data_IF_699025994173
#
_entry.id   IF_699025994173
#
_cell.length_a   1.000
_cell.length_b   1.000
_cell.length_c   1.000
_cell.angle_alpha   90.00
_cell.angle_beta   90.00
_cell.angle_gamma   90.00
#
_symmetry.space_group_name_H-M   'P 1'
#
loop_
_entity.id
_entity.type
_entity.pdbx_description
1 polymer ?
#
# COMPACT_ATOMS: atom_id res chain seq x y z
N UNK A 1 -12.02 5.55 3.35
CA UNK A 1 -10.73 4.68 3.45
C UNK A 1 -11.04 3.18 3.91
N UNK A 2 -11.48 3.67 5.75
CA UNK A 2 -11.73 2.42 6.49
C UNK A 2 -12.97 1.67 6.28
N UNK A 3 -14.31 2.53 6.13
CA UNK A 3 -15.17 1.95 5.54
C UNK A 3 -14.90 0.88 4.04
N UNK A 4 -14.20 1.38 2.97
CA UNK A 4 -13.45 1.04 1.98
C UNK A 4 -12.66 -0.57 2.74
N UNK A 5 -11.71 -0.64 3.52
CA UNK A 5 -11.44 -1.49 4.15
C UNK A 5 -12.57 -2.90 4.42
N UNK A 6 -13.27 -1.86 5.34
CA UNK A 6 -14.64 -2.89 6.00
C UNK A 6 -15.10 -3.66 4.98
N UNK A 7 -15.62 -2.64 3.99
CA UNK A 7 -16.14 -3.36 2.23
C UNK A 7 -15.57 -4.93 1.85
N UNK A 8 -13.87 -4.44 2.38
CA UNK A 8 -13.19 -5.61 1.52
C UNK A 8 -13.00 -6.84 2.87
N UNK A 9 -13.72 -6.97 3.72
CA UNK A 9 -13.60 -8.10 5.16
C UNK A 9 -12.45 -7.38 5.94
N UNK A 10 -12.00 -6.87 6.19
CA UNK A 10 -10.75 -6.19 7.06
C UNK A 10 -11.20 -5.98 8.25
N UNK A 11 -10.79 -6.45 9.32
CA UNK A 11 -10.98 -6.06 10.42
C UNK A 11 -10.41 -4.92 10.96
N UNK A 12 -11.50 -3.66 11.13
CA UNK A 12 -10.64 -2.10 11.74
C UNK A 12 -11.38 -1.85 12.38
N UNK A 13 -11.04 -1.39 13.22
CA UNK A 13 -11.36 -1.05 14.62
C UNK A 13 -11.21 0.90 14.62
N UNK A 14 -12.28 1.89 14.71
CA UNK A 14 -12.00 3.07 14.59
C UNK A 14 -12.53 3.77 16.24
N UNK A 15 -11.61 4.36 16.86
CA UNK A 15 -11.72 5.36 18.08
C UNK A 15 -11.29 6.40 17.39
N UNK A 16 -12.91 7.04 17.55
CA UNK A 16 -12.68 8.73 16.94
C UNK A 16 -12.78 9.28 18.39
N UNK A 17 -12.74 9.18 18.90
CA UNK A 17 -12.39 10.04 20.33
C UNK A 17 -11.24 10.32 20.62
N UNK A 18 -10.30 8.70 20.74
CA UNK A 18 -8.51 9.10 20.49
C UNK A 18 -7.62 9.02 19.36
N UNK A 19 -8.80 9.52 18.09
CA UNK A 19 -8.43 9.52 16.49
C UNK A 19 -7.12 8.25 16.32
N UNK A 20 -7.52 6.88 16.45
CA UNK A 20 -6.56 6.09 16.62
C UNK A 20 -7.85 4.98 15.84
N UNK A 21 -7.12 4.24 14.42
CA UNK A 21 -7.47 3.45 14.10
C UNK A 21 -6.68 2.27 13.95
N UNK A 22 -7.08 0.69 14.62
CA UNK A 22 -6.55 -0.64 14.26
C UNK A 22 -7.38 -1.64 12.77
N UNK A 23 -6.12 -1.68 12.67
CA UNK A 23 -6.32 -2.42 11.08
C UNK A 23 -5.81 -3.93 11.12
N UNK A 24 -5.90 -4.84 10.96
CA UNK A 24 -5.81 -6.42 11.08
C UNK A 24 -5.47 -6.57 9.41
N UNK A 25 -3.99 -6.82 9.23
CA UNK A 25 -3.22 -7.01 7.72
C UNK A 25 -3.86 -8.42 7.42
N UNK A 26 -4.41 -8.68 5.98
CA UNK A 26 -4.77 -9.57 5.71
C UNK A 26 -3.42 -10.77 4.82
N UNK A 27 -2.33 -10.22 5.42
CA UNK A 27 -1.19 -10.44 4.03
C UNK A 27 -1.19 -9.82 2.87
N UNK A 28 -1.98 -9.60 2.22
CA UNK A 28 -2.00 -9.17 0.65
C UNK A 28 -3.13 -9.63 0.25
N UNK A 29 -3.77 -10.52 0.24
CA UNK A 29 -5.15 -10.74 -0.18
C UNK A 29 -6.42 -11.05 0.74
N UNK A 30 -6.72 -9.68 -0.26
CA UNK A 30 -8.35 -9.66 0.52
C UNK A 30 -9.59 -10.48 0.59
N UNK A 31 -10.15 -10.55 2.08
CA UNK A 31 -10.85 -11.49 2.07
C UNK A 31 -11.74 -11.73 1.34
N UNK A 32 -12.63 -10.43 0.56
CA UNK A 32 -13.07 -10.64 -0.27
C UNK A 32 -13.01 -11.21 -1.37
N UNK A 33 -11.42 -11.23 -1.96
CA UNK A 33 -10.67 -11.39 -2.88
C UNK A 33 -10.83 -13.52 -2.94
N UNK A 34 -11.11 -13.92 -1.99
CA UNK A 34 -11.25 -15.21 -1.39
C UNK A 34 -12.50 -16.11 -2.33
N UNK A 35 -13.56 -14.90 -2.45
CA UNK A 35 -15.18 -15.78 -2.30
C UNK A 35 -14.68 -15.47 -4.49
N UNK A 36 -14.99 -16.22 -4.72
CA UNK A 36 -15.21 -16.23 -6.65
C UNK A 36 -16.27 -16.11 -7.02
N UNK A 37 -16.36 -15.01 -7.81
CA UNK A 37 -17.14 -14.47 -8.64
C UNK A 37 -18.59 -13.38 -8.12
N UNK A 38 -17.78 -13.14 -6.92
CA UNK A 38 -18.98 -12.07 -6.67
C UNK A 38 -17.85 -10.44 -7.35
N UNK A 39 -18.92 -9.83 -7.65
CA UNK A 39 -18.73 -8.06 -7.75
C UNK A 39 -18.77 -7.46 -6.86
N UNK A 40 -17.60 -7.24 -6.23
CA UNK A 40 -17.60 -5.78 -5.25
C UNK A 40 -17.19 -4.46 -5.04
N UNK A 41 -18.30 -3.62 -5.12
CA UNK A 41 -18.75 -1.82 -5.56
C UNK A 41 -18.16 -1.69 -3.72
N UNK A 42 -17.19 -0.45 -4.58
CA UNK A 42 -16.59 0.20 -3.56
C UNK A 42 -16.51 1.86 -3.74
N UNK A 43 -17.42 2.43 -2.87
CA UNK A 43 -18.15 3.68 -3.32
C UNK A 43 -17.16 4.78 -2.38
N UNK A 44 -16.36 6.09 -3.14
CA UNK A 44 -15.18 6.09 -2.32
C UNK A 44 -15.24 7.58 -1.75
N UNK A 45 -16.56 8.40 -2.03
CA UNK A 45 -17.58 9.34 -2.19
C UNK A 45 -16.39 10.72 -3.13
N UNK A 46 -16.19 11.32 -2.66
CA UNK A 46 -14.61 12.32 -2.98
C UNK A 46 -13.06 12.57 -2.76
N UNK A 47 -13.04 11.19 -2.14
CA UNK A 47 -11.48 10.32 -1.64
C UNK A 47 -10.77 10.42 -2.86
N UNK A 48 -9.89 11.27 -3.39
CA UNK A 48 -8.98 11.17 -4.55
C UNK A 48 -7.69 10.24 -3.76
N UNK A 49 -7.41 10.59 -2.60
CA UNK A 49 -6.21 9.69 -1.93
C UNK A 49 -6.22 8.84 -1.29
N UNK A 50 -8.03 8.05 -1.50
CA UNK A 50 -8.18 6.75 -1.38
C UNK A 50 -8.50 6.25 -2.21
N UNK A 51 -8.56 6.40 -3.85
CA UNK A 51 -9.16 5.99 -5.08
C UNK A 51 -8.02 5.73 -5.76
N UNK A 52 -6.78 6.45 -5.58
CA UNK A 52 -5.65 5.65 -6.39
C UNK A 52 -4.93 4.37 -5.49
N UNK A 53 -4.73 5.03 -4.33
CA UNK A 53 -3.78 3.58 -3.63
C UNK A 53 -4.72 2.34 -3.40
N UNK A 54 -6.19 2.16 -3.74
CA UNK A 54 -6.95 1.18 -3.49
C UNK A 54 -6.95 0.41 -4.81
N UNK A 55 -7.05 1.27 -5.85
CA UNK A 55 -7.56 0.88 -7.61
C UNK A 55 -5.38 -0.05 -7.92
N UNK A 56 -4.68 0.40 -6.96
CA UNK A 56 -3.56 -0.46 -7.68
C UNK A 56 -3.07 -1.38 -6.25
N UNK A 57 -3.73 -1.26 -5.55
CA UNK A 57 -3.71 -2.35 -3.98
C UNK A 57 -4.54 -3.40 -4.71
N UNK A 58 -5.47 -3.13 -4.70
CA UNK A 58 -7.05 -4.46 -5.62
C UNK A 58 -6.33 -5.02 -6.57
N UNK A 59 -5.98 -4.46 -7.61
CA UNK A 59 -4.99 -4.67 -8.76
C UNK A 59 -3.62 -5.84 -8.23
N UNK A 60 -2.95 -5.38 -7.37
CA UNK A 60 -1.88 -6.08 -6.81
C UNK A 60 -2.44 -7.47 -6.23
N UNK A 61 -3.10 -6.99 -4.72
CA UNK A 61 -3.70 -8.09 -4.09
C UNK A 61 -4.40 -9.62 -5.14
N UNK A 62 -5.11 -9.70 -5.96
CA UNK A 62 -5.22 -10.46 -6.60
C UNK A 62 -6.49 -10.85 -6.20
N UNK A 63 -6.45 -12.01 -7.05
CA UNK A 63 -8.02 -13.33 -6.21
C UNK A 63 -8.53 -12.94 -7.77
N UNK A 64 -9.79 -13.86 -7.52
CA UNK A 64 -10.34 -14.23 -8.71
C UNK A 64 -11.88 -13.56 -8.44
N UNK A 65 -11.64 -12.11 -8.55
CA UNK A 65 -12.97 -11.52 -8.41
C UNK A 65 -12.90 -10.52 -9.05
N UNK A 66 -14.28 -9.16 -8.71
CA UNK A 66 -14.31 -8.00 -10.05
C UNK A 66 -14.68 -7.25 -8.51
N UNK A 67 -13.84 -5.93 -9.07
CA UNK A 67 -13.81 -4.46 -7.86
C UNK A 67 -14.32 -3.24 -9.04
N UNK A 68 -15.57 -2.84 -8.64
CA UNK A 68 -15.90 -1.48 -9.32
C UNK A 68 -15.53 -0.34 -8.55
N UNK A 69 -14.82 0.76 -8.47
CA UNK A 69 -14.40 1.82 -7.56
C UNK A 69 -15.26 3.16 -8.45
N UNK A 70 -15.81 3.55 -7.72
CA UNK A 70 -16.91 4.76 -7.88
C UNK A 70 -17.06 5.42 -7.09
N UNK A 71 -17.51 6.76 -7.12
CA UNK A 71 -17.80 7.90 -5.96
C UNK A 71 -18.79 8.95 -6.72
N UNK A 72 -18.84 10.06 -6.25
CA UNK A 72 -19.47 11.57 -6.72
C UNK A 72 -19.39 11.88 -7.93
N UNK A 73 -20.15 12.45 -8.55
CA UNK A 73 -19.83 12.89 -10.04
C UNK A 73 -18.54 13.61 -9.89
N UNK A 74 -18.00 14.64 -9.20
CA UNK A 74 -16.87 14.88 -8.96
C UNK A 74 -15.50 14.30 -9.01
N UNK A 75 -15.55 12.78 -8.29
CA UNK A 75 -14.60 12.24 -8.52
C UNK A 75 -14.61 11.88 -10.24
N UNK A 76 -15.24 11.45 -10.74
CA UNK A 76 -15.52 11.01 -12.37
C UNK A 76 -15.00 11.70 -12.81
N UNK A 77 -14.68 12.74 -12.83
CA UNK A 77 -13.73 14.20 -13.48
C UNK A 77 -12.53 13.60 -13.26
N UNK A 78 -12.20 13.30 -11.60
CA UNK A 78 -10.68 13.24 -11.62
C UNK A 78 -9.84 12.17 -12.08
N UNK A 79 -8.89 12.99 -13.23
CA UNK A 79 -7.85 11.72 -13.97
C UNK A 79 -7.38 10.44 -12.84
N UNK A 80 -7.27 9.64 -13.25
CA UNK A 80 -6.72 7.91 -12.83
C UNK A 80 -5.89 7.48 -14.39
N UNK A 81 -6.22 7.78 -14.96
CA UNK A 81 -5.87 7.18 -16.84
C UNK A 81 -4.58 6.79 -16.81
N UNK A 82 -3.14 8.00 -15.93
CA UNK A 82 -1.93 7.06 -15.96
C UNK A 82 -1.55 6.13 -15.11
N UNK A 83 -2.11 6.06 -14.00
CA UNK A 83 -2.15 4.97 -13.24
C UNK A 83 -3.18 4.09 -13.57
N UNK A 84 -4.07 3.68 -14.47
CA UNK A 84 -4.83 2.30 -15.29
C UNK A 84 -3.73 2.12 -16.20
N UNK A 85 -2.93 2.84 -17.37
CA UNK A 85 -2.21 2.82 -18.09
C UNK A 85 -0.92 1.82 -17.43
N UNK A 86 -0.37 2.51 -16.52
CA UNK A 86 1.31 1.74 -15.89
C UNK A 86 0.04 0.39 -15.60
N UNK A 87 -0.92 -0.08 -14.57
CA UNK A 87 -1.24 -1.39 -14.44
C UNK A 87 -1.71 -2.14 -15.17
N UNK A 88 -1.66 -1.61 -16.30
CA UNK A 88 -2.73 -2.55 -17.73
C UNK A 88 -0.99 -2.75 -18.28
N UNK A 89 0.39 -1.88 -18.29
CA UNK A 89 1.13 -2.47 -18.23
C UNK A 89 2.25 -3.91 -18.05
N UNK A 90 1.63 -3.37 -16.85
CA UNK A 90 2.43 -4.60 -15.67
C UNK A 90 1.39 -6.11 -15.67
N UNK A 91 0.51 -5.85 -17.05
CA UNK A 91 -0.57 -7.04 -17.26
C UNK A 91 -2.17 -7.28 -16.21
N UNK A 92 -2.56 -6.39 -15.71
CA UNK A 92 -3.59 -5.60 -15.16
C UNK A 92 -4.87 -5.73 -16.07
N UNK A 93 -5.95 -6.21 -15.64
CA UNK A 93 -7.07 -6.30 -15.88
C UNK A 93 -7.95 -5.07 -15.49
N UNK A 94 -7.66 -3.92 -15.82
CA UNK A 94 -8.01 -2.82 -15.20
C UNK A 94 -8.65 -1.73 -16.44
N UNK A 95 -9.39 -0.93 -16.24
CA UNK A 95 -10.21 0.17 -16.98
C UNK A 95 -11.40 0.95 -16.11
N UNK A 96 -11.10 2.25 -17.04
CA UNK A 96 -12.06 3.22 -16.76
C UNK A 96 -13.15 3.12 -17.76
N UNK A 97 -14.17 2.33 -17.61
CA UNK A 97 -15.16 1.39 -18.24
C UNK A 97 -16.07 2.70 -19.04
N UNK A 98 -15.55 4.01 -18.83
CA UNK A 98 -16.88 4.81 -19.30
C UNK A 98 -16.24 5.83 -20.21
N UNK A 99 -14.99 4.92 -20.71
CA UNK A 99 -13.52 5.81 -21.59
C UNK A 99 -13.20 6.92 -21.35
N UNK A 100 -13.90 7.89 -19.71
CA UNK A 100 -13.41 9.45 -19.61
C UNK A 100 -11.84 9.41 -18.83
N UNK A 101 -11.37 8.36 -18.92
CA UNK A 101 -9.46 8.38 -18.14
C UNK A 101 -10.06 8.54 -16.66
N UNK A 102 -11.33 8.40 -16.26
CA UNK A 102 -11.41 9.31 -14.83
C UNK A 102 -12.38 7.83 -14.30
N UNK A 103 -12.61 7.91 -13.15
CA UNK A 103 -13.48 7.09 -11.73
C UNK A 103 -15.15 6.69 -12.78
N UNK A 104 -15.97 5.59 -12.35
CA UNK A 104 -15.40 4.49 -12.19
C UNK A 104 -14.44 3.50 -12.89
N UNK A 105 -14.15 3.06 -12.15
CA UNK A 105 -13.02 1.96 -12.31
C UNK A 105 -13.19 0.79 -12.15
N UNK A 106 -13.28 -0.22 -12.89
CA UNK A 106 -13.59 -1.93 -13.06
C UNK A 106 -11.85 -2.71 -13.06
N UNK A 107 -11.82 -3.29 -11.69
CA UNK A 107 -10.71 -3.93 -11.86
C UNK A 107 -11.46 -5.84 -12.29
N UNK A 108 -10.43 -6.45 -12.73
CA UNK A 108 -11.18 -7.76 -13.27
C UNK A 108 -9.47 -8.22 -12.59
N UNK A 109 -9.70 -9.27 -11.42
CA UNK A 109 -8.84 -9.85 -10.63
C UNK A 109 -8.67 -10.90 -11.16
N UNK A 110 -7.00 -11.71 -11.58
CA UNK A 110 -6.81 -12.97 -12.36
C UNK A 110 -5.50 -13.20 -11.43
N UNK A 111 -6.06 -13.19 -9.96
CA UNK A 111 -4.65 -14.53 -9.51
C UNK A 111 -3.64 -13.06 -9.20
N UNK A 112 -3.49 -12.36 -9.42
CA UNK A 112 -2.57 -11.32 -8.89
C UNK A 112 -1.88 -9.98 -10.26
N UNK A 113 -1.24 -9.47 -9.66
CA UNK A 113 -0.53 -8.55 -10.97
C UNK A 113 0.60 -9.13 -11.45
N UNK A 114 1.05 -9.88 -12.42
CA UNK A 114 2.10 -10.02 -12.55
C UNK A 114 3.50 -9.64 -12.96
N UNK A 115 3.59 -8.21 -12.36
CA UNK A 115 5.29 -7.77 -12.45
C UNK A 115 5.51 -7.30 -13.88
N UNK A 116 6.54 -6.68 -14.25
CA UNK A 116 7.24 -6.62 -15.29
C UNK A 116 7.27 -5.58 -15.25
N UNK A 117 7.92 -4.04 -16.93
CA UNK A 117 8.30 -3.07 -16.40
C UNK A 117 6.55 -2.47 -16.63
N UNK A 118 7.19 -0.87 -16.46
CA UNK A 118 6.35 -0.18 -16.55
C UNK A 118 7.14 1.38 -16.77
N UNK A 119 6.57 2.08 -18.04
CA UNK A 119 7.31 3.57 -17.92
C UNK A 119 6.07 4.39 -17.55
N UNK A 120 6.02 5.66 -16.67
CA UNK A 120 5.63 6.41 -16.35
C UNK A 120 6.14 7.80 -16.94
N UNK A 121 5.16 9.00 -16.59
CA UNK A 121 5.73 10.04 -16.72
C UNK A 121 6.10 10.79 -15.15
N UNK A 122 6.97 11.20 -15.33
CA UNK A 122 7.31 12.19 -14.05
C UNK A 122 6.95 13.84 -13.63
N UNK A 123 6.46 14.08 -14.67
CA UNK A 123 5.80 15.34 -14.38
C UNK A 123 4.41 14.82 -14.15
N UNK A 124 3.34 14.03 -14.41
CA UNK A 124 2.25 13.88 -14.44
C UNK A 124 1.77 13.70 -13.19
N UNK A 125 2.00 12.99 -12.43
CA UNK A 125 2.01 12.54 -11.02
C UNK A 125 2.81 12.10 -10.00
N UNK A 126 3.04 11.75 -8.64
CA UNK A 126 3.94 11.21 -7.59
C UNK A 126 2.82 10.19 -6.99
N UNK A 127 1.69 10.81 -7.34
CA UNK A 127 0.59 10.48 -6.63
C UNK A 127 0.16 9.26 -7.35
N UNK A 128 0.52 8.85 -8.83
CA UNK A 128 0.02 7.15 -9.12
C UNK A 128 1.69 6.29 -8.96
N UNK A 129 2.59 7.40 -8.99
CA UNK A 129 4.08 6.50 -8.96
C UNK A 129 3.99 6.10 -7.21
N UNK A 130 3.33 6.52 -6.78
CA UNK A 130 3.36 6.69 -5.11
C UNK A 130 2.28 4.81 -5.35
N UNK A 131 1.28 5.25 -5.64
CA UNK A 131 0.45 4.37 -5.62
C UNK A 131 0.81 2.99 -6.58
N UNK A 132 1.72 2.87 -7.18
CA UNK A 132 2.46 1.33 -8.23
C UNK A 132 3.44 1.71 -7.15
N UNK A 133 4.43 2.08 -6.68
CA UNK A 133 5.20 1.57 -5.32
C UNK A 133 4.70 1.18 -4.35
N UNK A 134 3.81 1.50 -3.61
CA UNK A 134 2.83 0.61 -2.64
C UNK A 134 2.63 -0.83 -3.04
N UNK A 135 2.02 -0.71 -4.33
CA UNK A 135 1.19 -1.89 -4.71
C UNK A 135 2.47 -3.19 -5.67
N UNK A 136 3.24 -2.72 -5.90
CA UNK A 136 4.86 -4.05 -6.56
C UNK A 136 4.95 -4.85 -5.37
N UNK A 137 5.21 -4.71 -3.95
CA UNK A 137 5.47 -5.59 -3.50
C UNK A 137 4.27 -7.36 -3.18
N UNK A 138 3.41 -6.79 -3.82
CA UNK A 138 2.31 -7.35 -3.46
C UNK A 138 2.04 -7.92 -5.22
N UNK A 139 3.34 -7.79 -6.07
CA UNK A 139 3.07 -7.94 -7.07
C UNK A 139 4.28 -9.88 -7.17
N UNK A 140 3.57 -10.74 -8.55
CA UNK A 140 3.63 -12.15 -8.54
C UNK A 140 5.43 -11.83 -9.16
N UNK A 141 5.84 -10.77 -9.26
CA UNK A 141 7.15 -11.11 -9.89
C UNK A 141 7.50 -9.36 -9.65
N UNK A 142 9.11 -8.90 -9.92
CA UNK A 142 9.71 -7.42 -9.93
C UNK A 142 9.08 -6.55 -10.42
N UNK A 143 8.90 -5.84 -10.23
CA UNK A 143 8.68 -4.30 -10.92
C UNK A 143 9.25 -3.15 -10.92
N UNK A 144 9.83 -3.13 -11.95
CA UNK A 144 10.62 -2.04 -12.66
C UNK A 144 9.87 -0.99 -13.08
N UNK A 145 10.03 0.16 -12.43
CA UNK A 145 9.61 1.70 -13.21
C UNK A 145 10.33 2.53 -13.32
N UNK A 146 10.16 2.50 -14.60
CA UNK A 146 11.09 3.92 -15.61
C UNK A 146 10.22 5.55 -15.81
N UNK A 147 11.01 6.36 -15.58
CA UNK A 147 10.72 7.84 -15.42
C UNK A 147 10.91 8.03 -16.80
N UNK A 148 10.50 8.33 -17.62
CA UNK A 148 10.29 8.72 -18.94
C UNK A 148 10.76 10.50 -19.58
N UNK A 149 10.33 11.03 -18.47
CA UNK A 149 10.72 12.21 -18.12
C UNK A 149 11.37 13.06 -16.69
N UNK A 150 11.50 14.20 -16.69
CA UNK A 150 11.80 14.72 -14.87
C UNK A 150 10.82 14.48 -14.03
N UNK A 151 11.09 13.42 -13.00
CA UNK A 151 10.56 13.21 -11.93
C UNK A 151 10.69 14.77 -11.26
N UNK A 152 9.27 15.22 -11.24
CA UNK A 152 8.52 16.69 -10.59
C UNK A 152 8.86 16.66 -9.09
N UNK A 153 8.74 15.68 -8.75
CA UNK A 153 8.10 15.11 -7.35
C UNK A 153 8.84 14.45 -6.31
N UNK A 154 10.06 14.53 -6.34
CA UNK A 154 10.75 13.58 -5.60
C UNK A 154 10.66 13.98 -3.71
N UNK A 155 10.82 14.36 -3.29
CA UNK A 155 10.35 14.88 -1.60
C UNK A 155 9.33 14.11 -1.47
N UNK A 156 8.29 13.78 -2.22
CA UNK A 156 6.96 12.92 -1.83
C UNK A 156 7.24 11.21 -2.36
N UNK A 157 8.00 11.13 -3.22
CA UNK A 157 8.52 9.41 -3.34
C UNK A 157 9.26 9.37 -1.77
N UNK A 158 10.61 10.19 -2.00
CA UNK A 158 11.06 9.83 -0.69
C UNK A 158 10.32 9.68 0.38
N UNK A 159 9.10 10.15 0.69
CA UNK A 159 8.12 9.71 1.54
C UNK A 159 7.53 9.12 1.75
N UNK A 160 7.24 8.16 0.44
CA UNK A 160 6.57 7.30 0.13
C UNK A 160 7.61 5.99 0.27
N UNK A 161 8.90 5.84 -0.06
CA UNK A 161 9.83 5.04 0.03
C UNK A 161 10.18 4.55 1.44
N UNK A 162 10.40 5.82 2.46
CA UNK A 162 10.68 5.73 3.72
C UNK A 162 9.15 5.43 4.77
N UNK A 163 8.12 5.39 4.16
CA UNK A 163 6.93 5.09 5.15
C UNK A 163 6.67 3.61 4.60
N UNK A 164 7.41 2.71 3.12
CA UNK A 164 7.60 1.35 2.59
C UNK A 164 8.43 0.85 3.57
N UNK A 165 9.71 1.57 3.87
CA UNK A 165 10.85 0.69 4.68
C UNK A 165 10.67 0.30 6.38
N UNK A 166 9.86 1.52 6.67
CA UNK A 166 8.94 1.00 8.07
C UNK A 166 8.03 0.14 7.78
N UNK A 167 7.28 -0.37 7.08
CA UNK A 167 6.49 -1.52 6.92
C UNK A 167 7.44 -2.76 5.92
N UNK A 168 8.99 -2.85 6.10
CA UNK A 168 9.80 -3.85 6.18
C UNK A 168 10.51 -3.77 4.37
N UNK A 169 9.82 -3.11 3.55
CA UNK A 169 9.66 -2.64 2.10
C UNK A 169 10.44 -1.99 2.22
N UNK A 170 11.94 -2.40 0.77
CA UNK A 170 13.01 -1.75 0.07
C UNK A 170 12.63 -1.49 -1.13
N UNK A 171 13.11 -0.43 -1.87
CA UNK A 171 12.69 -0.04 -2.86
C UNK A 171 13.99 -0.05 -3.43
N UNK A 172 14.75 -0.25 -4.20
CA UNK A 172 15.87 0.30 -5.13
C UNK A 172 15.76 1.19 -6.15
N UNK A 173 16.35 2.46 -6.42
CA UNK A 173 16.29 3.23 -6.81
C UNK A 173 17.57 4.17 -7.58
N UNK A 174 17.52 4.58 -8.88
CA UNK A 174 18.81 5.42 -9.11
C UNK A 174 19.32 6.64 -8.46
N UNK A 175 20.13 6.80 -8.77
CA UNK A 175 20.42 8.49 -8.29
C UNK A 175 19.77 9.40 -8.83
N UNK A 176 19.28 9.34 -10.21
CA UNK A 176 18.50 10.34 -10.67
C UNK A 176 17.09 9.98 -10.81
N UNK A 177 16.44 9.33 -10.04
CA UNK A 177 15.60 9.28 -10.16
C UNK A 177 14.44 8.93 -10.98
N UNK A 178 15.16 7.85 -12.05
CA UNK A 178 14.60 7.84 -13.06
C UNK A 178 14.33 5.94 -13.41
N UNK A 179 14.59 5.69 -12.38
CA UNK A 179 13.98 3.89 -12.16
C UNK A 179 14.47 3.58 -10.68
N UNK A 180 12.97 2.53 -10.60
CA UNK A 180 12.64 2.12 -9.56
C UNK A 180 12.57 0.29 -9.71
N UNK A 181 12.83 -0.12 -8.64
CA UNK A 181 13.20 -1.71 -8.70
C UNK A 181 12.30 -2.08 -7.13
N UNK A 182 11.36 -2.81 -7.53
CA UNK A 182 10.94 -3.45 -6.12
C UNK A 182 10.40 -4.81 -6.76
N UNK A 183 11.24 -5.75 -5.43
CA UNK A 183 11.55 -6.78 -5.95
C UNK A 183 9.64 -7.51 -4.79
N UNK A 184 9.16 -8.17 -6.16
CA UNK A 184 7.72 -9.35 -5.65
C UNK A 184 8.29 -10.63 -5.63
N UNK A 185 7.45 -11.86 -5.04
CA UNK A 185 7.55 -12.88 -4.68
C UNK A 185 8.21 -13.03 -3.48
N UNK A 186 9.02 -14.32 -3.34
CA UNK A 186 9.56 -15.17 -2.20
C UNK A 186 10.06 -14.39 -1.03
N UNK A 187 10.47 -13.16 -1.99
CA UNK A 187 11.45 -12.23 -0.43
C UNK A 187 10.78 -10.83 -0.37
N UNK A 188 9.60 -10.70 -0.78
CA UNK A 188 9.05 -9.31 -0.50
C UNK A 188 7.76 -9.77 0.39
N UNK A 189 6.88 -8.94 1.29
CA UNK A 189 5.77 -8.90 1.82
C UNK A 189 4.60 -10.10 1.26
N UNK A 190 4.57 -10.23 0.42
CA UNK A 190 3.67 -11.30 -0.03
C UNK A 190 3.96 -12.41 -0.49
N UNK A 191 5.62 -13.19 -0.07
CA UNK A 191 5.54 -14.13 0.15
C UNK A 191 5.34 -14.81 1.27
N UNK A 192 5.00 -16.22 1.61
CA UNK A 192 4.98 -17.00 2.56
C UNK A 192 5.73 -16.81 3.80
N UNK A 193 7.57 -16.62 3.28
CA UNK A 193 8.45 -16.50 4.40
C UNK A 193 8.10 -14.82 5.43
N UNK A 194 7.35 -13.89 4.36
CA UNK A 194 7.23 -12.37 5.27
C UNK A 194 6.14 -12.55 6.01
N UNK A 195 5.18 -12.91 5.33
CA UNK A 195 3.87 -13.50 5.93
C UNK A 195 4.05 -14.27 7.44
N UNK A 196 4.72 -15.20 7.27
CA UNK A 196 4.82 -15.71 8.54
C UNK A 196 5.71 -15.25 9.78
N UNK A 197 6.44 -14.74 9.35
CA UNK A 197 7.33 -14.12 10.17
C UNK A 197 6.91 -12.21 10.24
N UNK A 198 5.99 -11.63 9.55
CA UNK A 198 5.22 -10.47 10.08
C UNK A 198 4.48 -10.82 11.33
N UNK A 199 4.38 -11.73 12.05
CA UNK A 199 4.05 -12.22 13.13
C UNK A 199 4.67 -10.85 14.63
N UNK A 200 4.95 -10.20 13.92
CA UNK A 200 6.06 -8.98 15.22
C UNK A 200 5.29 -8.10 16.03
N UNK A 201 5.21 -8.59 17.17
CA UNK A 201 4.63 -7.36 18.25
C UNK A 201 4.95 -6.30 18.15
N UNK A 202 4.24 -4.88 18.44
CA UNK A 202 5.16 -3.66 18.23
C UNK A 202 5.06 -2.98 19.60
N UNK A 203 4.39 -3.50 20.86
CA UNK A 203 4.84 -2.86 22.10
C UNK A 203 5.22 -3.27 23.19
N UNK A 204 6.45 -2.69 23.23
CA UNK A 204 6.76 -1.87 24.58
C UNK A 204 7.25 -0.16 24.69
N UNK A 205 6.46 0.36 25.43
CA UNK A 205 7.24 1.67 25.69
C UNK A 205 8.42 1.64 26.73
N UNK A 206 8.94 2.89 26.78
CA UNK A 206 10.71 2.79 27.18
C UNK A 206 10.48 2.94 28.73
N UNK A 207 11.46 2.34 29.39
CA UNK A 207 11.21 2.71 30.73
C UNK A 207 11.53 3.96 31.45
N UNK A 208 10.77 4.14 32.25
CA UNK A 208 11.13 5.67 32.89
C UNK A 208 12.93 5.79 33.61
N UNK A 209 13.58 6.58 32.95
CA UNK A 209 14.86 6.45 33.75
C UNK A 209 15.09 7.95 35.23
N UNK A 210 14.56 7.29 36.20
CA UNK A 210 15.38 8.83 37.17
C UNK A 210 16.23 8.37 37.82
N UNK A 211 17.56 9.67 37.45
CA UNK A 211 18.56 9.86 38.12
C UNK A 211 19.81 8.70 38.83
N UNK A 212 21.01 9.72 37.91
CA UNK A 212 22.22 8.88 38.19
C UNK A 212 23.20 8.80 37.36
N UNK A 213 24.40 9.91 37.04
CA UNK A 213 25.84 10.03 36.27
C UNK A 213 26.63 9.30 35.92
N UNK A 214 26.42 8.45 34.07
CA UNK A 214 27.84 8.97 33.78
C UNK A 214 27.62 7.57 32.48
N UNK A 215 28.28 8.04 31.33
CA UNK A 215 28.38 7.34 30.04
C UNK A 215 28.91 6.18 29.64
N UNK A 216 28.65 4.82 29.22
CA UNK A 216 29.07 3.70 27.88
C UNK A 216 28.13 2.81 28.26
N UNK A 217 27.19 2.28 27.51
CA UNK A 217 26.74 1.05 26.84
C UNK A 217 27.68 -0.09 26.00
N UNK A 218 27.25 -1.20 25.99
CA UNK A 218 26.05 -1.90 25.88
C UNK A 218 26.40 -3.13 27.11
N UNK A 219 25.58 -4.77 26.60
CA UNK A 219 24.18 -4.96 26.50
C UNK A 219 23.36 -5.69 27.28
N UNK A 220 22.04 -5.85 27.20
CA UNK A 220 21.28 -6.70 27.50
C UNK A 220 20.83 -7.81 27.24
N UNK A 221 20.94 -9.11 28.19
CA UNK A 221 20.05 -10.24 27.64
C UNK A 221 18.45 -10.39 28.43
N UNK A 222 17.76 -11.18 27.80
CA UNK A 222 16.61 -11.47 27.99
C UNK A 222 16.09 -12.67 28.85
N UNK A 223 15.36 -12.39 29.30
CA UNK A 223 14.46 -13.96 29.70
C UNK A 223 12.76 -13.43 29.50
N UNK A 224 11.95 -14.77 28.96
CA UNK A 224 10.79 -14.48 28.56
C UNK A 224 9.35 -14.64 29.19
N UNK A 225 8.01 -14.44 28.45
CA UNK A 225 7.07 -14.69 28.41
C UNK A 225 6.07 -14.16 27.62
N UNK A 226 5.45 -14.64 27.31
CA UNK A 226 4.09 -15.29 26.43
C UNK A 226 3.28 -13.77 25.70
N UNK A 227 2.32 -14.00 25.28
CA UNK A 227 1.99 -13.37 23.61
C UNK A 227 0.85 -12.87 23.09
N UNK A 228 0.43 -11.55 22.84
CA UNK A 228 -0.96 -10.84 21.66
C UNK A 228 -0.23 -9.86 20.50
N UNK A 229 -0.55 -10.28 19.71
CA UNK A 229 -0.06 -9.03 18.49
C UNK A 229 -1.02 -8.06 18.15
N UNK A 230 -0.60 -6.65 18.43
CA UNK A 230 -1.35 -5.24 18.27
C UNK A 230 -0.17 -4.25 17.24
N UNK A 231 -0.67 -3.26 16.36
CA UNK A 231 -0.12 -2.61 15.78
C UNK A 231 -1.27 -0.97 16.26
N UNK A 232 -0.48 -0.05 16.25
CA UNK A 232 -1.29 1.34 17.14
C UNK A 232 -0.21 2.17 16.45
N UNK A 233 -1.01 3.28 15.24
CA UNK A 233 -0.66 4.66 14.99
C UNK A 233 -1.08 5.86 16.59
N UNK A 234 -0.23 6.62 16.59
CA UNK A 234 -0.35 7.65 17.54
C UNK A 234 0.73 8.78 16.66
N UNK A 235 -0.25 10.00 16.69
CA UNK A 235 -0.17 11.26 16.05
C UNK A 235 0.96 11.61 17.06
N UNK A 236 2.03 11.74 16.72
CA UNK A 236 3.26 12.87 18.20
C UNK A 236 2.20 14.33 17.76
N UNK A 237 2.11 14.79 18.53
CA UNK A 237 1.96 16.35 18.67
C UNK A 237 3.52 16.99 18.64
N UNK A 238 3.78 18.41 17.28
CA UNK A 238 4.60 18.65 17.73
C UNK A 238 4.40 20.24 18.62
N UNK A 239 5.04 20.42 19.52
CA UNK A 239 4.70 21.77 19.85
C UNK A 239 5.69 22.44 19.81
#
# INVERSE_FOLDING_TARGET
MLEALKTLGLRVEDDKTTKQAVVEGSGGLFPTGRKSNDEVNLFLGNAGTAMRPLTAALVAAGGNTRYILDGVPRMRERPIGDLVSGLKQLGADVDCFLGTNCPPVRIIGKGGLPGGKVKLSGSISSQYLTALLMAAPLALGDVEIEIVDKLISVPYVEMTLKLMERFGVFVEHSANWDKFLVHGGEGGPSSPEFRASSGIKWFQSPPKCSCGISNRGPPYQVQRQSPLNQLTFGSREYI
#
